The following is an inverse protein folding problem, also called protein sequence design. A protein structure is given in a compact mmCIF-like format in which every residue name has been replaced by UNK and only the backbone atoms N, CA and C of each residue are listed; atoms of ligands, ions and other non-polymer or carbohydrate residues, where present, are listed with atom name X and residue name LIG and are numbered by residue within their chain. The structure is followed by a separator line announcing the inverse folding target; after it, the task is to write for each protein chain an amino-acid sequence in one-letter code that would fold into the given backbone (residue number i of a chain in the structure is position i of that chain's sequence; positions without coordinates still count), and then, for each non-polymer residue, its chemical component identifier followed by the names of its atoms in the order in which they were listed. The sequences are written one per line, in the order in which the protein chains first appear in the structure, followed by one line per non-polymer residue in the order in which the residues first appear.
data_IF_066923621905
#
_entry.id   IF_066923621905
#
_cell.length_a   1.000
_cell.length_b   1.000
_cell.length_c   1.000
_cell.angle_alpha   90.00
_cell.angle_beta   90.00
_cell.angle_gamma   90.00
#
_symmetry.space_group_name_H-M   'P 1'
#
loop_
_entity.id
_entity.type
_entity.pdbx_description
1 polymer ?
#
# COMPACT_ATOMS: atom_id res chain seq x y z
N UNK A 1 8.52 -29.76 28.83
CA UNK A 1 9.11 -28.88 28.34
C UNK A 1 8.65 -28.24 26.59
N UNK A 2 8.05 -26.69 27.04
CA UNK A 2 7.10 -26.03 25.52
C UNK A 2 7.79 -25.81 25.03
N UNK A 3 8.37 -26.18 23.90
CA UNK A 3 8.83 -26.18 22.64
C UNK A 3 8.69 -24.45 22.00
N UNK A 4 9.97 -23.47 22.46
CA UNK A 4 9.21 -22.12 21.77
C UNK A 4 9.44 -21.88 20.33
N UNK A 5 8.65 -22.39 19.71
CA UNK A 5 8.44 -22.09 17.98
C UNK A 5 9.27 -20.18 18.24
N UNK A 6 9.97 -20.42 17.47
CA UNK A 6 9.94 -18.89 17.14
C UNK A 6 9.62 -19.21 15.47
N UNK A 7 7.51 -18.03 14.80
CA UNK A 7 7.57 -18.22 13.97
C UNK A 7 8.34 -16.86 13.30
N UNK A 8 8.94 -17.56 12.75
CA UNK A 8 9.99 -16.03 11.79
C UNK A 8 8.87 -15.55 10.81
N UNK A 9 8.61 -14.48 10.77
CA UNK A 9 7.53 -14.10 9.62
C UNK A 9 8.53 -13.60 8.58
N UNK A 10 8.42 -13.99 7.32
CA UNK A 10 8.68 -14.15 5.86
C UNK A 10 8.45 -12.39 5.74
N UNK A 11 9.97 -11.64 5.12
CA UNK A 11 9.13 -10.59 4.66
C UNK A 11 9.15 -10.72 2.95
N UNK A 12 7.92 -10.69 2.38
CA UNK A 12 7.58 -10.77 0.87
C UNK A 12 9.05 -9.92 0.26
N UNK A 13 9.76 -10.17 -0.54
CA UNK A 13 9.98 -9.75 -1.54
C UNK A 13 10.01 -10.02 -3.05
N UNK A 14 9.51 -9.04 -4.16
CA UNK A 14 9.17 -8.80 -5.37
C UNK A 14 10.76 -10.13 -6.06
N UNK A 15 9.13 -11.06 -6.83
CA UNK A 15 9.90 -12.42 -7.66
C UNK A 15 9.97 -13.58 -6.22
N UNK A 16 10.01 -13.18 -5.39
CA UNK A 16 10.16 -14.34 -4.18
C UNK A 16 8.79 -15.13 -3.71
N UNK A 17 9.00 -16.87 -3.74
CA UNK A 17 7.39 -17.22 -3.61
C UNK A 17 7.76 -17.58 -2.32
N UNK A 18 6.21 -17.60 -1.81
CA UNK A 18 6.31 -18.11 -0.38
C UNK A 18 5.66 -18.71 -0.03
N UNK A 19 6.11 -20.10 0.81
CA UNK A 19 5.07 -21.59 0.48
C UNK A 19 4.40 -21.39 1.19
N UNK A 20 3.05 -22.04 1.25
CA UNK A 20 1.70 -22.09 1.58
C UNK A 20 1.63 -22.57 3.11
N UNK A 21 1.30 -21.70 4.04
CA UNK A 21 0.58 -22.13 5.53
C UNK A 21 2.18 -20.71 5.88
N UNK A 22 2.69 -20.43 5.69
CA UNK A 22 3.87 -19.53 6.00
C UNK A 22 2.99 -17.59 6.19
N UNK A 23 3.39 -17.42 7.13
CA UNK A 23 3.12 -15.89 7.81
C UNK A 23 4.39 -14.97 6.69
N UNK A 24 3.74 -14.44 6.23
CA UNK A 24 4.19 -13.19 5.48
C UNK A 24 3.51 -11.64 5.26
N UNK A 25 5.07 -11.07 5.26
CA UNK A 25 5.02 -9.64 6.31
C UNK A 25 4.56 -8.57 4.24
N UNK A 26 3.74 -7.54 4.32
CA UNK A 26 4.08 -7.03 3.31
C UNK A 26 4.23 -5.38 4.30
N UNK A 27 4.98 -4.87 3.34
CA UNK A 27 5.79 -4.10 3.95
C UNK A 27 5.33 -2.61 3.90
N UNK A 28 4.78 -2.26 2.47
CA UNK A 28 4.32 -1.14 1.84
C UNK A 28 2.47 -1.27 2.96
N UNK A 29 1.58 -1.93 3.05
CA UNK A 29 0.53 -1.53 4.22
C UNK A 29 0.74 -1.79 5.78
N UNK A 30 2.20 -2.60 5.44
CA UNK A 30 2.96 -2.92 6.89
C UNK A 30 2.22 -3.79 7.72
N UNK A 31 1.59 -5.06 7.26
CA UNK A 31 0.97 -5.92 7.91
C UNK A 31 1.64 -7.84 7.72
N UNK A 32 0.83 -7.79 8.16
CA UNK A 32 1.12 -10.02 7.57
C UNK A 32 0.17 -10.71 7.50
N UNK A 33 -0.07 -11.37 6.64
CA UNK A 33 -1.48 -12.21 6.36
C UNK A 33 -0.07 -13.58 5.99
N UNK A 34 -1.10 -14.78 6.20
CA UNK A 34 -0.67 -16.08 6.30
C UNK A 34 -1.24 -16.87 4.91
N UNK A 35 -0.19 -17.09 4.01
CA UNK A 35 -0.77 -17.36 2.38
C UNK A 35 -1.61 -19.14 2.86
N UNK A 36 -2.39 -19.84 2.52
CA UNK A 36 -3.58 -20.66 2.35
C UNK A 36 -2.53 -22.12 2.13
N UNK A 37 -2.90 -23.03 2.92
CA UNK A 37 -2.08 -24.45 2.58
C UNK A 37 -1.97 -24.88 1.31
N UNK A 38 -1.48 -25.21 0.66
CA UNK A 38 -1.65 -25.92 -1.12
C UNK A 38 -1.57 -24.78 -1.77
N UNK A 39 -1.33 -23.49 -1.12
CA UNK A 39 -1.12 -22.26 -2.14
C UNK A 39 0.14 -22.03 -2.05
N UNK A 40 1.10 -20.93 -2.75
CA UNK A 40 2.10 -20.26 -3.06
C UNK A 40 1.79 -19.03 -3.45
N UNK A 41 2.27 -18.07 -2.75
CA UNK A 41 2.30 -16.53 -3.20
C UNK A 41 3.50 -15.74 -3.71
N UNK A 42 3.53 -14.56 -4.14
CA UNK A 42 4.80 -13.82 -4.97
C UNK A 42 4.17 -12.34 -4.69
N UNK A 43 4.77 -11.00 -4.37
CA UNK A 43 4.83 -10.10 -4.35
C UNK A 43 4.99 -9.59 -5.72
N UNK A 44 4.17 -9.07 -6.77
CA UNK A 44 4.72 -8.04 -7.73
C UNK A 44 5.05 -7.14 -7.26
N UNK A 45 6.25 -6.37 -8.41
CA UNK A 45 6.96 -5.20 -8.44
C UNK A 45 5.84 -4.76 -8.47
N UNK A 46 4.38 -4.17 -9.14
CA UNK A 46 3.77 -3.43 -8.94
C UNK A 46 2.89 -3.51 -7.56
N UNK A 47 3.19 -3.90 -6.63
CA UNK A 47 2.39 -3.53 -5.23
C UNK A 47 1.48 -5.14 -5.63
N UNK A 48 1.30 -5.90 -5.72
CA UNK A 48 0.14 -6.65 -5.52
C UNK A 48 1.02 -8.13 -5.24
N UNK A 49 0.13 -8.49 -3.53
CA UNK A 49 0.44 -10.07 -3.85
C UNK A 49 -0.62 -11.03 -4.19
N UNK A 50 0.31 -11.84 -5.30
CA UNK A 50 -0.24 -12.65 -5.72
C UNK A 50 -0.56 -13.70 -5.06
N UNK A 51 -1.93 -14.89 -4.65
CA UNK A 51 -1.97 -15.76 -4.38
C UNK A 51 -2.22 -16.85 -5.32
N UNK A 52 -1.54 -17.94 -5.99
CA UNK A 52 -2.11 -19.13 -6.80
C UNK A 52 -1.62 -20.45 -6.46
N UNK A 53 -2.06 -21.36 -7.34
CA UNK A 53 -2.30 -22.85 -6.94
C UNK A 53 -2.03 -23.79 -7.80
N UNK A 54 -1.21 -24.39 -7.70
CA UNK A 54 -0.87 -25.83 -8.95
C UNK A 54 -2.21 -26.94 -8.80
N UNK A 55 -2.91 -27.06 -7.98
CA UNK A 55 -3.90 -28.03 -7.93
C UNK A 55 -5.26 -27.48 -7.92
N UNK A 56 -5.71 -26.00 -8.03
CA UNK A 56 -6.75 -25.48 -8.05
C UNK A 56 -6.54 -24.27 -8.86
N UNK A 57 -8.06 -24.79 -10.19
CA UNK A 57 -8.21 -23.10 -11.35
C UNK A 57 -8.35 -22.09 -10.33
N UNK A 58 -7.62 -21.17 -10.85
CA UNK A 58 -7.52 -19.75 -10.32
C UNK A 58 -6.52 -18.91 -9.27
N UNK A 59 -7.14 -18.23 -8.65
CA UNK A 59 -6.13 -17.00 -8.10
C UNK A 59 -6.69 -16.35 -6.65
N UNK A 60 -5.59 -15.68 -6.25
CA UNK A 60 -6.13 -14.57 -5.02
C UNK A 60 -5.43 -13.08 -4.92
N UNK A 61 -5.64 -12.35 -5.15
CA UNK A 61 -4.91 -11.04 -5.21
C UNK A 61 -5.14 -10.55 -4.13
N UNK A 62 -4.27 -9.67 -2.89
CA UNK A 62 -4.27 -8.91 -2.08
C UNK A 62 -3.33 -7.76 -2.34
N UNK A 63 -4.46 -6.76 -2.08
CA UNK A 63 -4.06 -5.54 -2.82
C UNK A 63 -4.19 -4.36 -1.62
N UNK A 64 -4.01 -3.09 -1.60
CA UNK A 64 -3.98 -2.27 -0.79
C UNK A 64 -4.24 -0.88 -1.31
N UNK A 65 -4.06 0.36 -0.99
CA UNK A 65 -4.70 1.77 -1.61
C UNK A 65 -4.44 2.69 0.12
N UNK A 66 -3.68 3.45 -0.28
CA UNK A 66 -3.57 4.21 0.80
C UNK A 66 -4.39 5.99 0.63
N UNK A 67 -4.61 6.32 1.52
CA UNK A 67 -5.88 7.61 1.53
C UNK A 67 -7.39 7.55 1.64
N UNK A 68 -7.29 6.19 1.76
CA UNK A 68 -8.84 5.41 1.20
C UNK A 68 -9.41 5.81 2.31
N UNK A 69 -11.00 5.91 2.62
CA UNK A 69 -11.90 6.26 3.52
C UNK A 69 -12.75 5.18 3.47
N UNK A 70 -13.79 4.81 4.19
CA UNK A 70 -14.54 3.78 4.52
C UNK A 70 -16.01 3.55 3.19
N UNK A 71 -16.56 5.11 2.57
CA UNK A 71 -16.83 5.08 1.55
C UNK A 71 -16.35 4.64 0.32
N UNK A 72 -14.92 5.03 0.05
CA UNK A 72 -14.21 4.95 -0.66
C UNK A 72 -14.24 3.55 -1.20
N UNK A 73 -13.59 2.83 0.09
CA UNK A 73 -13.39 1.25 -0.02
C UNK A 73 -15.09 0.40 -0.68
N UNK A 74 -16.38 0.63 -0.19
CA UNK A 74 -17.45 0.46 -0.34
C UNK A 74 -17.64 0.81 -1.72
N UNK A 75 -17.25 1.74 -2.02
CA UNK A 75 -17.59 2.32 -3.31
C UNK A 75 -16.88 1.37 -4.69
N UNK A 76 -15.58 0.79 -4.25
CA UNK A 76 -14.34 0.34 -5.01
C UNK A 76 -15.25 -0.99 -5.19
N UNK A 77 -15.64 -1.79 -3.82
CA UNK A 77 -15.92 -2.81 -3.53
C UNK A 77 -17.45 -2.43 -4.85
N UNK A 78 -18.04 -2.07 -4.96
CA UNK A 78 -19.42 -1.57 -5.79
C UNK A 78 -18.80 -1.47 -7.01
N UNK A 79 -17.83 -0.96 -7.74
CA UNK A 79 -17.61 -0.75 -8.65
C UNK A 79 -16.73 -2.16 -9.75
N UNK A 80 -17.14 -1.56 -10.92
CA UNK A 80 -15.94 -2.74 -11.83
C UNK A 80 -14.62 -2.43 -12.06
N UNK A 81 -14.08 -3.86 -11.64
CA UNK A 81 -12.80 -3.73 -11.49
C UNK A 81 -12.06 -4.14 -12.41
N UNK A 82 -11.26 -3.85 -13.12
CA UNK A 82 -10.32 -3.83 -14.18
C UNK A 82 -9.37 -4.78 -13.90
N UNK A 83 -8.99 -6.05 -14.84
CA UNK A 83 -8.15 -6.74 -14.78
C UNK A 83 -6.87 -6.60 -15.92
N UNK A 84 -7.40 -6.56 -16.67
CA UNK A 84 -6.55 -5.88 -17.86
C UNK A 84 -7.94 -5.11 -19.19
N UNK A 85 -6.99 -4.75 -19.75
CA UNK A 85 -8.16 -4.55 -21.43
C UNK A 85 -9.36 -4.86 -21.35
N UNK A 86 -9.20 -6.11 -21.18
CA UNK A 86 -10.35 -6.88 -22.09
C UNK A 86 -10.99 -7.92 -20.89
N UNK A 87 -10.22 -7.62 -19.75
CA UNK A 87 -11.12 -8.65 -18.56
C UNK A 87 -11.08 -7.63 -17.28
N UNK A 88 -12.85 -7.95 -16.95
CA UNK A 88 -13.01 -6.96 -15.64
C UNK A 88 -14.01 -7.50 -14.40
N UNK A 89 -13.98 -7.61 -13.40
CA UNK A 89 -14.78 -8.13 -12.11
C UNK A 89 -15.80 -7.24 -12.71
N UNK A 90 -17.04 -7.87 -12.81
CA UNK A 90 -18.26 -7.00 -13.23
C UNK A 90 -19.42 -7.42 -11.84
N UNK A 91 -19.16 -6.22 -10.53
CA UNK A 91 -19.84 -6.88 -9.53
C UNK A 91 -21.56 -7.32 -9.69
N UNK A 92 -22.24 -8.49 -8.70
CA UNK A 92 -23.23 -8.84 -9.18
C UNK A 92 -24.09 -7.66 -8.12
N UNK A 93 -23.43 -7.16 -6.97
CA UNK A 93 -24.97 -5.77 -6.57
C UNK A 93 -23.31 -5.07 -5.54
N UNK A 94 -24.58 -4.50 -4.97
CA UNK A 94 -24.09 -3.39 -4.11
C UNK A 94 -22.70 -3.86 -2.86
N UNK A 95 -21.55 -3.66 -2.68
CA UNK A 95 -21.06 -4.33 -1.73
C UNK A 95 -21.63 -4.05 -0.18
N UNK A 96 -21.64 -5.62 0.18
CA UNK A 96 -22.61 -5.80 2.03
C UNK A 96 -21.23 -5.73 3.03
N UNK A 97 -21.91 -4.55 3.78
CA UNK A 97 -21.09 -4.77 5.20
C UNK A 97 -20.61 -5.97 5.76
N UNK A 98 -19.75 -6.31 6.53
CA UNK A 98 -19.40 -7.51 6.85
C UNK A 98 -18.23 -7.38 8.12
N UNK A 99 -19.03 -7.36 8.98
CA UNK A 99 -17.63 -7.08 10.06
C UNK A 99 -17.30 -5.72 10.10
N UNK A 100 -15.97 -5.22 10.03
CA UNK A 100 -14.76 -4.30 10.26
C UNK A 100 -14.92 -4.39 8.21
N UNK A 101 -15.60 -4.31 7.82
CA UNK A 101 -15.27 -3.84 6.00
C UNK A 101 -16.54 -4.37 5.28
N UNK A 102 -16.06 -4.51 4.02
CA UNK A 102 -17.20 -4.76 3.03
C UNK A 102 -17.05 -6.26 2.15
N UNK A 103 -17.58 -6.37 1.82
CA UNK A 103 -17.68 -7.86 0.46
C UNK A 103 -18.35 -7.86 -0.53
N UNK A 104 -18.33 -8.22 -1.69
CA UNK A 104 -18.70 -8.38 -2.52
C UNK A 104 -18.66 -9.60 -3.86
N UNK A 105 -19.33 -9.86 -4.33
CA UNK A 105 -19.22 -11.33 -5.57
C UNK A 105 -19.39 -10.45 -6.88
N UNK A 106 -18.55 -10.75 -7.65
CA UNK A 106 -18.70 -11.00 -9.26
C UNK A 106 -18.62 -12.01 -9.61
N UNK A 107 -19.01 -11.35 -10.97
CA UNK A 107 -18.84 -12.35 -12.47
C UNK A 107 -18.00 -11.72 -13.14
N UNK A 108 -17.34 -12.47 -13.72
CA UNK A 108 -15.80 -12.24 -14.93
C UNK A 108 -16.25 -13.27 -16.22
N UNK A 109 -16.36 -12.49 -17.12
CA UNK A 109 -16.44 -12.89 -19.33
C UNK A 109 -14.85 -12.95 -19.10
N UNK A 110 -13.96 -14.16 -19.45
CA UNK A 110 -13.22 -14.20 -20.65
C UNK A 110 -13.05 -15.39 -21.54
N UNK A 111 -11.98 -15.56 -21.97
CA UNK A 111 -12.20 -15.89 -23.60
C UNK A 111 -12.28 -17.73 -22.86
N UNK A 112 -11.68 -18.18 -22.31
CA UNK A 112 -11.65 -19.11 -21.81
C UNK A 112 -13.07 -19.54 -20.80
N UNK A 113 -14.12 -18.65 -20.81
CA UNK A 113 -15.63 -19.13 -20.32
C UNK A 113 -15.88 -18.35 -18.79
N UNK A 114 -16.89 -18.57 -18.42
CA UNK A 114 -17.71 -17.87 -17.13
C UNK A 114 -16.85 -17.98 -15.80
N UNK A 115 -16.16 -17.15 -15.09
CA UNK A 115 -15.32 -17.22 -14.07
C UNK A 115 -16.06 -16.52 -13.02
N UNK A 116 -16.33 -16.87 -11.73
CA UNK A 116 -16.49 -15.99 -10.58
C UNK A 116 -16.10 -15.39 -9.56
N UNK A 117 -16.03 -14.30 -9.07
CA UNK A 117 -15.11 -13.66 -8.27
C UNK A 117 -15.58 -13.29 -6.99
N UNK A 118 -14.73 -12.75 -5.85
CA UNK A 118 -15.46 -12.49 -4.49
C UNK A 118 -14.27 -11.84 -3.95
N UNK A 119 -14.57 -10.24 -3.74
CA UNK A 119 -13.66 -9.82 -2.50
C UNK A 119 -14.12 -9.56 -1.40
N UNK A 120 -13.00 -9.01 -0.58
CA UNK A 120 -13.34 -8.70 1.00
C UNK A 120 -12.24 -7.72 0.99
N UNK A 121 -12.70 -6.70 1.62
CA UNK A 121 -11.53 -5.44 2.30
C UNK A 121 -11.97 -4.50 3.31
N UNK A 122 -11.07 -4.00 3.70
CA UNK A 122 -11.30 -3.45 5.11
C UNK A 122 -10.44 -2.47 5.21
N UNK A 123 -10.64 -1.19 5.98
CA UNK A 123 -9.78 -0.06 6.22
C UNK A 123 -8.87 -0.31 7.28
N UNK A 124 -7.81 -0.39 7.26
CA UNK A 124 -6.37 -0.36 8.48
C UNK A 124 -6.16 1.00 8.48
N UNK A 125 -5.62 1.45 9.99
CA UNK A 125 -4.77 2.66 10.44
C UNK A 125 -4.13 2.99 9.46
N UNK A 126 -3.94 4.65 9.10
CA UNK A 126 -3.52 5.29 8.34
C UNK A 126 -4.21 5.47 6.99
N UNK A 127 -5.50 5.30 6.88
CA UNK A 127 -6.68 5.22 5.75
C UNK A 127 -5.69 4.01 4.71
N UNK A 128 -5.50 2.94 5.01
CA UNK A 128 -5.13 1.98 4.11
C UNK A 128 -6.43 1.13 3.69
N UNK A 129 -6.75 1.24 2.95
CA UNK A 129 -8.21 0.27 2.11
C UNK A 129 -7.03 -1.10 2.08
N UNK A 130 -7.17 -2.19 2.75
CA UNK A 130 -6.50 -3.40 2.42
C UNK A 130 -7.95 -4.80 2.07
N UNK A 131 -7.80 -5.17 0.64
CA UNK A 131 -8.67 -6.17 -0.16
C UNK A 131 -8.07 -7.29 -0.24
N UNK A 132 -8.81 -8.74 -0.13
CA UNK A 132 -8.53 -9.96 -1.35
C UNK A 132 -9.02 -9.87 -1.89
N UNK A 133 -8.93 -10.29 -3.52
CA UNK A 133 -10.01 -10.58 -4.44
C UNK A 133 -9.27 -12.03 -4.62
N UNK A 134 -10.63 -13.24 -4.98
CA UNK A 134 -10.44 -14.29 -5.33
C UNK A 134 -10.79 -14.71 -6.88
N UNK A 135 -10.76 -15.11 -6.98
CA UNK A 135 -11.44 -15.68 -8.55
C UNK A 135 -11.12 -17.14 -8.70
N UNK A 136 -12.06 -17.63 -9.62
CA UNK A 136 -12.00 -18.95 -10.37
C UNK A 136 -12.86 -19.47 -11.09
N UNK A 137 -13.42 -20.50 -10.87
CA UNK A 137 -14.36 -21.35 -11.71
C UNK A 137 -15.71 -21.12 -10.82
N UNK A 138 -17.01 -20.79 -11.38
CA UNK A 138 -18.19 -20.82 -10.63
C UNK A 138 -18.93 -21.91 -9.97
N UNK A 139 -18.20 -22.89 -9.81
CA UNK A 139 -18.64 -24.20 -8.70
C UNK A 139 -17.76 -23.82 -7.69
N UNK A 140 -16.53 -23.56 -7.87
CA UNK A 140 -16.02 -22.89 -6.92
C UNK A 140 -15.36 -22.08 -5.42
N UNK A 141 -16.76 -21.24 -6.07
CA UNK A 141 -17.41 -19.63 -5.73
C UNK A 141 -16.91 -19.81 -3.71
N UNK A 142 -17.46 -20.96 -3.56
CA UNK A 142 -17.99 -20.82 -1.97
C UNK A 142 -16.30 -20.86 -1.40
N UNK A 143 -15.59 -22.00 -1.75
CA UNK A 143 -14.32 -22.27 -1.51
C UNK A 143 -13.54 -21.11 -1.72
N UNK A 144 -13.71 -20.06 -2.84
CA UNK A 144 -12.52 -19.38 -2.56
C UNK A 144 -13.17 -17.97 -1.69
N UNK A 145 -14.42 -18.23 -1.34
CA UNK A 145 -14.92 -17.19 -0.19
C UNK A 145 -14.52 -17.02 1.02
N UNK A 146 -14.22 -19.01 0.93
CA UNK A 146 -13.67 -19.06 2.64
C UNK A 146 -12.35 -18.78 2.55
N UNK A 147 -11.66 -19.05 1.37
CA UNK A 147 -10.15 -18.46 1.17
C UNK A 147 -9.97 -17.31 1.71
N UNK A 148 -10.54 -16.30 1.07
CA UNK A 148 -10.43 -15.11 1.36
C UNK A 148 -10.52 -14.86 2.66
N UNK A 149 -11.76 -15.12 3.17
CA UNK A 149 -12.20 -14.92 4.69
C UNK A 149 -11.07 -15.39 5.75
N UNK A 150 -10.46 -16.70 4.84
CA UNK A 150 -9.16 -17.29 5.80
C UNK A 150 -8.20 -16.07 5.77
N UNK A 151 -7.63 -15.09 4.35
CA UNK A 151 -6.28 -14.63 4.65
C UNK A 151 -6.90 -13.14 5.60
N UNK A 152 -8.20 -12.59 5.12
CA UNK A 152 -8.07 -11.85 6.18
C UNK A 152 -8.58 -11.49 7.58
N UNK A 153 -8.67 -12.90 8.03
CA UNK A 153 -8.72 -13.47 9.69
C UNK A 153 -7.04 -13.40 10.12
N UNK A 154 -6.54 -13.68 8.90
CA UNK A 154 -4.83 -13.74 9.83
C UNK A 154 -3.91 -12.69 9.43
N UNK A 155 -4.91 -11.42 8.92
CA UNK A 155 -4.25 -10.69 8.87
C UNK A 155 -4.42 -9.84 10.51
N UNK A 156 -2.73 -9.67 10.44
CA UNK A 156 -1.77 -9.30 11.75
C UNK A 156 -1.46 -7.93 11.28
N UNK A 157 -1.59 -7.02 12.36
CA UNK A 157 -1.15 -5.72 12.16
C UNK A 157 0.14 -5.38 13.37
N UNK A 158 1.11 -4.71 13.21
CA UNK A 158 2.13 -4.40 14.34
C UNK A 158 1.28 -3.89 15.26
N UNK A 159 1.82 -4.69 16.79
CA UNK A 159 1.52 -4.24 17.68
C UNK A 159 1.71 -2.56 18.13
N UNK A 160 0.57 -2.06 19.10
CA UNK A 160 0.82 -0.87 19.05
C UNK A 160 2.26 -0.13 19.85
N UNK A 161 3.06 -1.12 20.46
CA UNK A 161 4.15 -0.85 20.62
C UNK A 161 5.86 -1.06 20.07
N UNK A 162 5.44 -1.60 18.75
CA UNK A 162 5.96 -2.30 17.40
C UNK A 162 5.83 -0.74 16.90
N UNK A 163 4.88 -0.40 16.65
CA UNK A 163 4.01 1.14 16.01
C UNK A 163 4.46 2.55 16.21
N UNK A 164 4.63 2.22 18.09
CA UNK A 164 5.40 3.63 18.21
C UNK A 164 6.47 3.26 17.92
N UNK A 165 7.86 2.12 18.60
CA UNK A 165 9.17 1.77 18.06
C UNK A 165 9.37 2.67 16.41
N UNK A 166 8.74 2.18 15.50
CA UNK A 166 8.47 2.49 14.32
C UNK A 166 8.19 4.08 14.28
N UNK A 167 7.67 4.63 14.72
CA UNK A 167 7.66 6.31 14.73
C UNK A 167 8.95 6.72 15.30
N UNK A 168 9.13 6.09 16.53
CA UNK A 168 10.51 7.05 16.97
C UNK A 168 11.52 6.78 16.20
N UNK A 169 11.80 5.87 15.04
CA UNK A 169 12.75 5.91 14.17
C UNK A 169 12.56 7.37 13.38
N UNK A 170 11.36 7.87 13.16
CA UNK A 170 11.20 8.92 12.01
C UNK A 170 10.83 10.09 12.58
N UNK A 171 10.81 9.91 14.53
CA UNK A 171 10.85 11.22 14.84
C UNK A 171 11.59 12.31 15.00
N UNK A 172 10.98 13.08 15.27
CA UNK A 172 12.53 14.25 14.93
C UNK A 172 13.31 14.23 13.48
N UNK A 173 12.72 13.70 12.83
CA UNK A 173 13.22 13.45 11.72
C UNK A 173 13.35 14.06 10.67
N UNK A 174 14.20 14.73 9.32
CA UNK A 174 13.84 15.47 8.15
C UNK A 174 13.91 15.11 6.89
N UNK A 175 13.10 14.76 5.74
CA UNK A 175 12.89 14.27 4.88
C UNK A 175 13.52 15.91 3.87
N UNK A 176 14.19 15.69 3.58
CA UNK A 176 14.61 16.36 1.98
C UNK A 176 14.69 15.91 0.94
N UNK A 177 14.64 16.50 -0.21
CA UNK A 177 14.61 16.26 -1.57
C UNK A 177 14.94 18.11 -2.68
N UNK A 178 16.11 17.84 -3.24
CA UNK A 178 16.23 18.49 -3.99
C UNK A 178 16.47 18.11 -5.75
N UNK A 179 16.05 18.93 -6.62
CA UNK A 179 16.57 18.19 -7.89
C UNK A 179 16.71 19.47 -8.53
N UNK A 180 17.97 19.27 -9.48
CA UNK A 180 18.54 20.73 -10.08
C UNK A 180 18.35 20.30 -11.71
N UNK A 181 17.97 20.62 -12.49
CA UNK A 181 17.80 19.92 -14.33
C UNK A 181 16.89 20.93 -15.09
N UNK A 182 17.64 21.11 -15.97
CA UNK A 182 16.78 22.05 -17.24
C UNK A 182 16.59 23.69 -17.31
N UNK A 183 17.79 23.95 -15.89
CA UNK A 183 17.38 25.05 -15.69
C UNK A 183 16.08 25.39 -14.65
N UNK A 184 15.20 24.48 -14.11
CA UNK A 184 14.66 24.27 -12.71
C UNK A 184 15.63 23.76 -11.81
N UNK A 185 15.26 24.57 -10.08
CA UNK A 185 15.32 23.88 -8.92
C UNK A 185 14.32 23.60 -8.32
N UNK A 186 14.08 22.34 -7.55
CA UNK A 186 13.07 21.86 -7.14
C UNK A 186 13.46 21.43 -5.45
N UNK A 187 12.95 22.27 -4.76
CA UNK A 187 13.37 21.55 -2.83
C UNK A 187 11.90 21.20 -2.45
N UNK A 188 11.91 20.52 -1.69
CA UNK A 188 11.57 19.92 -0.78
C UNK A 188 11.41 19.52 0.57
N UNK A 189 11.15 19.78 1.64
CA UNK A 189 11.34 19.63 3.10
C UNK A 189 10.39 19.26 3.95
N UNK A 190 10.06 18.02 4.77
CA UNK A 190 9.27 17.82 4.97
C UNK A 190 9.92 17.50 6.74
N UNK A 191 9.57 18.33 7.86
CA UNK A 191 9.83 18.18 8.84
C UNK A 191 8.83 17.10 10.18
N UNK A 192 9.13 15.75 10.19
CA UNK A 192 8.63 14.77 11.20
C UNK A 192 8.63 15.22 12.79
N UNK A 193 7.74 16.04 13.38
CA UNK A 193 8.51 16.20 14.43
C UNK A 193 8.51 15.32 15.48
N UNK A 194 8.53 15.38 16.53
CA UNK A 194 8.61 14.04 18.21
C UNK A 194 6.89 14.13 18.52
N UNK A 195 6.42 15.09 18.61
CA UNK A 195 4.96 14.85 18.64
C UNK A 195 3.76 15.02 17.65
N UNK A 196 4.35 14.19 16.72
CA UNK A 196 3.41 13.49 15.87
C UNK A 196 3.31 14.56 14.32
N UNK A 197 3.55 15.89 15.06
CA UNK A 197 2.80 16.65 13.76
C UNK A 197 4.09 16.60 12.80
N UNK A 198 4.02 17.24 11.23
CA UNK A 198 4.62 17.47 10.31
C UNK A 198 4.44 19.07 9.74
N UNK A 199 5.16 19.38 9.31
CA UNK A 199 5.74 20.92 8.50
C UNK A 199 6.46 19.89 7.30
N UNK A 200 5.83 20.51 5.91
CA UNK A 200 6.12 20.61 4.23
C UNK A 200 6.41 21.56 4.28
N UNK A 201 7.57 22.21 3.54
CA UNK A 201 7.58 23.32 3.14
C UNK A 201 8.06 22.81 1.39
N UNK A 202 7.62 23.34 0.28
CA UNK A 202 8.14 22.89 -0.98
C UNK A 202 8.87 24.34 -1.47
N UNK A 203 9.63 24.75 -2.37
CA UNK A 203 9.71 25.52 -3.21
C UNK A 203 10.65 25.32 -4.67
N UNK A 204 10.07 25.70 -5.69
CA UNK A 204 10.30 25.47 -7.43
C UNK A 204 11.08 27.28 -7.40
N UNK A 205 11.85 26.76 -8.46
CA UNK A 205 12.13 27.88 -9.14
C UNK A 205 12.77 27.70 -10.43
N UNK A 206 12.34 27.76 -11.56
CA UNK A 206 12.73 28.77 -12.68
C UNK A 206 13.25 29.49 -13.42
N UNK A 207 14.32 28.92 -14.36
CA UNK A 207 15.09 30.11 -15.33
C UNK A 207 15.55 29.65 -16.64
N UNK A 208 15.26 30.37 -17.18
CA UNK A 208 15.69 30.06 -18.54
C UNK A 208 16.15 31.62 -19.49
N UNK A 209 17.26 31.11 -19.74
CA UNK A 209 17.90 32.10 -20.74
C UNK A 209 18.52 31.81 -22.39
N UNK A 210 17.35 32.53 -22.86
CA UNK A 210 17.52 32.00 -24.16
C UNK A 210 17.97 33.46 -24.73
N UNK A 211 19.31 33.77 -26.20
CA UNK A 211 19.49 34.74 -26.53
C UNK A 211 18.51 36.06 -26.44
N UNK A 212 16.98 36.07 -26.64
CA UNK A 212 15.90 36.74 -26.95
C UNK A 212 14.58 37.28 -25.79
N UNK A 213 14.72 35.95 -24.76
CA UNK A 213 14.06 36.35 -23.66
C UNK A 213 14.87 35.28 -22.26
N UNK A 214 14.67 36.40 -21.28
CA UNK A 214 14.84 35.57 -19.81
C UNK A 214 14.13 35.84 -19.38
N UNK A 215 13.50 35.01 -18.44
CA UNK A 215 12.19 34.95 -17.47
C UNK A 215 13.06 33.86 -16.51
N UNK A 216 12.04 34.17 -15.10
CA UNK A 216 12.24 33.26 -14.23
C UNK A 216 10.97 33.26 -13.56
N UNK A 217 10.69 32.33 -12.83
CA UNK A 217 9.52 31.65 -12.05
C UNK A 217 9.82 31.60 -10.55
N UNK A 218 8.93 31.20 -9.55
CA UNK A 218 9.42 31.19 -8.69
C UNK A 218 7.70 30.97 -7.82
N UNK A 219 7.96 29.11 -7.21
CA UNK A 219 6.71 29.09 -6.01
C UNK A 219 7.36 28.55 -5.07
N UNK A 220 6.29 28.76 -3.82
CA UNK A 220 6.46 28.26 -2.99
C UNK A 220 5.08 28.09 -1.74
N UNK A 221 4.99 26.49 -1.78
CA UNK A 221 3.72 25.72 -1.00
C UNK A 221 4.33 25.64 0.31
N UNK A 222 3.32 24.91 1.05
CA UNK A 222 3.66 23.67 2.61
C UNK A 222 1.96 23.28 2.82
N UNK A 223 2.44 22.45 3.56
CA UNK A 223 1.31 22.04 4.64
C UNK A 223 2.04 21.43 5.61
N UNK A 224 0.93 21.21 6.72
CA UNK A 224 1.34 20.70 7.77
C UNK A 224 -0.26 20.03 8.69
N UNK A 225 0.32 19.21 9.46
CA UNK A 225 -0.76 17.90 10.04
C UNK A 225 -0.02 17.00 10.95
N UNK A 226 -0.64 15.79 11.10
CA UNK A 226 0.04 15.09 11.77
C UNK A 226 0.60 13.66 10.61
N UNK A 227 1.59 13.26 11.14
CA UNK A 227 2.07 12.06 10.08
C UNK A 227 1.72 10.86 11.41
N UNK A 228 2.56 9.39 10.73
CA UNK A 228 2.00 8.64 11.24
C UNK A 228 3.56 7.55 10.75
N UNK A 229 3.96 6.55 10.92
CA UNK A 229 4.87 5.86 10.43
C UNK A 229 4.73 4.59 10.18
N UNK A 230 4.60 3.83 9.79
CA UNK A 230 4.43 2.14 9.50
C UNK A 230 5.23 1.26 8.55
N UNK A 231 5.88 0.53 9.20
CA UNK A 231 7.57 0.16 7.96
C UNK A 231 8.42 1.15 7.90
N UNK A 232 8.13 1.31 6.72
CA UNK A 232 9.05 1.84 5.91
C UNK A 232 8.14 3.22 5.16
N UNK A 233 6.79 3.70 5.45
CA UNK A 233 5.72 4.32 4.86
C UNK A 233 5.51 5.28 5.90
N UNK A 234 5.85 6.51 5.90
CA UNK A 234 5.32 7.64 6.38
C UNK A 234 3.91 8.33 5.34
N UNK A 235 3.27 8.07 6.42
CA UNK A 235 1.58 8.92 5.61
C UNK A 235 1.62 10.10 6.57
N UNK A 236 1.39 11.30 5.86
CA UNK A 236 1.19 12.72 6.07
C UNK A 236 -0.44 12.74 5.81
N UNK A 237 -0.83 13.18 7.16
CA UNK A 237 -2.43 13.95 7.08
C UNK A 237 -2.41 14.96 7.21
N UNK A 238 -2.80 16.37 6.29
CA UNK A 238 -3.07 17.91 6.58
C UNK A 238 -4.12 17.86 7.47
N UNK A 239 -4.13 19.34 7.78
CA UNK A 239 -5.31 19.44 8.67
C UNK A 239 -6.30 19.60 7.50
N UNK A 240 -6.68 19.66 6.11
CA UNK A 240 -7.59 19.92 5.53
C UNK A 240 -8.01 18.61 5.21
N UNK A 241 -7.46 17.41 5.83
CA UNK A 241 -7.78 15.90 5.31
C UNK A 241 -7.59 15.14 4.12
N UNK A 242 -6.71 16.52 3.74
CA UNK A 242 -5.46 15.65 2.67
C UNK A 242 -4.93 14.45 2.93
N UNK A 243 -4.11 13.48 2.30
CA UNK A 243 -3.38 12.58 2.75
C UNK A 243 -2.41 12.66 1.85
N UNK A 244 -1.28 12.06 2.23
CA UNK A 244 0.21 11.43 1.26
C UNK A 244 0.79 10.57 1.95
N UNK A 245 1.32 9.13 1.30
CA UNK A 245 1.92 8.25 1.52
C UNK A 245 3.27 8.45 0.90
N UNK A 246 4.50 8.24 1.73
CA UNK A 246 5.70 8.23 1.18
C UNK A 246 6.38 7.30 1.91
N UNK A 247 6.47 6.25 0.76
CA UNK A 247 7.15 5.01 1.15
C UNK A 247 8.70 5.07 0.50
N UNK A 248 9.47 4.85 1.69
CA UNK A 248 10.70 4.70 1.87
C UNK A 248 11.65 3.89 1.28
N UNK A 249 12.53 3.75 0.58
CA UNK A 249 13.16 2.76 -0.03
C UNK A 249 14.56 2.72 0.61
N UNK A 250 15.84 1.88 0.82
CA UNK A 250 17.11 1.99 0.60
C UNK A 250 17.30 1.06 -0.97
N UNK A 251 18.16 2.19 -1.84
CA UNK A 251 18.65 1.57 -2.95
C UNK A 251 20.56 2.15 -2.86
N UNK A 252 21.65 0.81 -2.79
CA UNK A 252 23.02 1.62 -3.11
C UNK A 252 23.38 2.43 -1.62
N UNK A 253 22.54 1.91 -0.55
CA UNK A 253 22.56 3.02 1.15
C UNK A 253 22.11 4.79 0.52
N UNK A 254 21.00 4.67 -0.05
CA UNK A 254 20.19 6.00 -0.41
C UNK A 254 18.93 5.66 -0.24
N UNK A 255 18.61 6.94 0.51
CA UNK A 255 16.99 7.13 0.75
C UNK A 255 16.11 7.44 -0.24
N UNK A 256 14.92 6.60 -0.80
CA UNK A 256 14.72 6.89 -1.92
C UNK A 256 12.95 7.15 -1.68
N UNK A 257 12.12 7.70 -2.13
CA UNK A 257 10.70 7.88 -2.35
C UNK A 257 10.12 7.86 -3.67
N UNK A 258 9.82 6.90 -4.40
CA UNK A 258 9.40 6.63 -5.33
C UNK A 258 11.13 6.48 -6.35
N UNK A 259 11.17 7.06 -7.42
CA UNK A 259 12.18 7.12 -7.71
C UNK A 259 13.19 8.45 -7.84
N UNK A 260 12.81 8.99 -6.97
CA UNK A 260 13.32 10.30 -6.22
C UNK A 260 14.45 10.13 -5.00
N UNK A 261 15.81 10.70 -5.34
CA UNK A 261 16.48 10.47 -3.90
C UNK A 261 16.46 11.61 -2.96
N UNK A 262 15.92 11.11 -1.59
CA UNK A 262 15.66 11.91 -0.05
C UNK A 262 16.72 11.63 0.83
N UNK A 263 17.00 12.73 1.11
CA UNK A 263 17.81 12.41 2.43
C UNK A 263 16.88 12.68 3.85
N UNK A 264 17.71 11.82 4.41
CA UNK A 264 16.47 11.24 6.03
C UNK A 264 17.79 11.99 7.16
N UNK A 265 17.76 13.22 7.88
CA UNK A 265 18.76 13.87 8.71
C UNK A 265 17.95 14.13 9.90
N UNK A 266 18.30 14.77 11.22
CA UNK A 266 17.87 15.27 12.12
C UNK A 266 17.31 16.54 11.88
N UNK A 267 15.61 16.61 12.62
CA UNK A 267 14.94 17.49 12.09
C UNK A 267 14.99 18.37 13.65
N UNK A 268 14.90 19.89 13.74
CA UNK A 268 14.48 20.53 14.21
C UNK A 268 13.68 20.89 15.61
N UNK A 269 12.74 19.61 15.60
CA UNK A 269 11.24 19.40 16.13
C UNK A 269 11.46 17.60 15.90
#
# INVERSE_FOLDING_TARGET
MKSLVLLTVLTAQPGQQVPGGERVHLPAPNCSIVVPKGWFGTLSEGGIFLIASHTHAGMMMVTWDTGSTDAGLQQFLSSMIPLDEMTALQPLGRASRRGKGYENTYTIHTDQGPMSGYARGRLLPGSIAFGVIAMGPPADLAKFKSRAAGIMKSLRLPSAKERQRQAAAFAGKRLKFYHTGGGLADRRRIDLCRDGSFRDYSSSSYYSNTPTNSFSAAGQGGASGRWRASGTTVTLVGNDGSQEALVLRRVGGKWMIGDQRWFVVDGDC
#
